data_IF_108581874216
#
_entry.id   IF_108581874216
#
_cell.length_a   1.000
_cell.length_b   1.000
_cell.length_c   1.000
_cell.angle_alpha   90.00
_cell.angle_beta   90.00
_cell.angle_gamma   90.00
#
_symmetry.space_group_name_H-M   'P 1'
#
loop_
_entity.id
_entity.type
_entity.pdbx_description
1 polymer ?
#
# COMPACT_ATOMS: atom_id res chain seq x y z
N UNK A 1 11.28 7.70 27.44
CA UNK A 1 12.26 7.50 26.33
C UNK A 1 11.18 7.39 25.30
N UNK A 2 10.91 7.50 24.10
CA UNK A 2 10.08 7.13 22.69
C UNK A 2 10.66 5.95 22.13
N UNK A 3 10.18 5.57 22.16
CA UNK A 3 10.03 4.15 20.76
C UNK A 3 10.19 4.52 19.49
N UNK A 4 11.22 4.20 18.74
CA UNK A 4 11.15 4.29 17.22
C UNK A 4 10.92 3.17 16.48
N UNK A 5 10.23 3.36 15.43
CA UNK A 5 9.65 2.68 14.51
C UNK A 5 10.26 2.89 13.32
N UNK A 6 11.29 2.73 12.25
CA UNK A 6 11.26 2.72 11.05
C UNK A 6 10.09 2.35 9.95
N UNK A 7 9.44 3.47 9.25
CA UNK A 7 8.85 2.76 8.54
C UNK A 7 9.31 3.11 6.37
N UNK A 8 9.72 1.54 6.43
CA UNK A 8 10.61 0.90 5.23
C UNK A 8 9.25 1.36 3.75
N UNK A 9 9.09 2.75 3.65
CA UNK A 9 8.19 3.22 2.12
C UNK A 9 8.99 4.54 2.25
N UNK A 10 9.11 4.59 0.41
CA UNK A 10 9.39 5.79 -0.06
C UNK A 10 8.19 6.75 -0.25
N UNK A 11 6.89 6.37 0.12
CA UNK A 11 6.09 7.58 -0.13
C UNK A 11 5.60 8.21 1.06
N UNK A 12 6.09 9.53 1.13
CA UNK A 12 5.68 10.30 1.95
C UNK A 12 4.19 10.41 2.87
N UNK A 13 3.17 10.27 1.88
CA UNK A 13 2.26 10.59 2.19
C UNK A 13 1.83 9.23 3.19
N UNK A 14 2.32 8.53 3.02
CA UNK A 14 1.95 7.20 3.94
C UNK A 14 2.77 7.39 5.46
N UNK A 15 3.92 7.66 5.20
CA UNK A 15 4.45 8.59 6.63
C UNK A 15 3.64 9.52 7.04
N UNK A 16 3.65 10.50 6.61
CA UNK A 16 2.52 11.55 6.95
C UNK A 16 1.17 11.39 8.30
N UNK A 17 0.53 9.77 7.40
CA UNK A 17 -0.57 9.77 7.63
C UNK A 17 -0.60 8.79 8.91
N UNK A 18 0.43 8.38 9.15
CA UNK A 18 0.52 7.78 10.56
C UNK A 18 1.43 8.67 11.59
N UNK A 19 2.27 9.33 11.45
CA UNK A 19 3.01 10.22 12.20
C UNK A 19 2.47 10.76 13.71
N UNK A 20 1.63 11.46 13.02
CA UNK A 20 1.03 12.21 14.07
C UNK A 20 0.17 11.19 15.58
N UNK A 21 -0.45 10.43 14.94
CA UNK A 21 -1.47 9.34 15.37
C UNK A 21 -0.23 8.14 16.70
N UNK A 22 0.94 7.74 15.98
CA UNK A 22 1.73 6.77 16.38
C UNK A 22 2.53 7.95 17.40
N UNK A 23 2.94 9.21 17.18
CA UNK A 23 3.35 10.13 17.68
C UNK A 23 2.74 10.44 19.37
N UNK A 24 1.45 10.27 19.11
CA UNK A 24 0.18 10.23 20.69
C UNK A 24 0.83 9.29 21.15
N UNK A 25 1.08 8.29 20.83
CA UNK A 25 1.01 7.03 21.44
C UNK A 25 2.59 6.64 21.86
N UNK A 26 3.54 7.84 21.80
CA UNK A 26 5.46 7.63 22.84
C UNK A 26 5.78 6.95 21.34
N UNK A 27 4.93 6.62 20.23
CA UNK A 27 6.18 5.95 18.99
C UNK A 27 6.86 7.20 18.33
N UNK A 28 7.80 7.08 18.04
CA UNK A 28 8.38 8.34 16.57
C UNK A 28 8.45 7.37 15.67
N UNK A 29 7.88 7.35 14.90
CA UNK A 29 8.06 7.19 13.05
C UNK A 29 9.06 7.85 12.28
N UNK A 30 9.91 6.88 11.72
CA UNK A 30 11.36 7.67 11.40
C UNK A 30 11.03 6.84 10.03
N UNK A 31 11.40 8.10 8.71
CA UNK A 31 10.89 7.87 7.64
C UNK A 31 12.59 7.12 7.29
N UNK A 32 12.53 6.99 5.87
CA UNK A 32 14.32 6.33 4.93
C UNK A 32 14.55 7.75 4.68
N UNK A 33 14.09 8.87 4.45
CA UNK A 33 14.89 9.93 4.53
C UNK A 33 15.69 10.36 5.73
N UNK A 34 15.22 10.08 7.34
CA UNK A 34 15.51 10.37 8.11
C UNK A 34 16.63 9.57 8.56
N UNK A 35 16.75 8.49 8.14
CA UNK A 35 17.95 7.88 8.55
C UNK A 35 19.14 7.67 7.15
N UNK A 36 18.53 8.39 6.24
CA UNK A 36 19.91 8.28 4.58
C UNK A 36 19.95 7.27 4.62
N UNK A 37 18.96 6.05 4.20
CA UNK A 37 19.09 4.85 3.85
C UNK A 37 18.04 4.70 2.86
N UNK A 38 18.68 4.20 1.37
CA UNK A 38 17.59 3.57 0.14
C UNK A 38 18.12 2.53 -0.19
N UNK A 39 17.60 1.53 -0.24
CA UNK A 39 17.80 0.24 -0.58
C UNK A 39 16.87 0.04 -2.06
N UNK A 40 17.28 -0.53 -3.16
CA UNK A 40 16.99 -1.08 -4.40
C UNK A 40 16.21 -2.21 -3.70
N UNK A 41 14.97 -2.22 -3.58
CA UNK A 41 14.02 -3.56 -3.64
C UNK A 41 13.16 -3.91 -4.43
N UNK A 42 13.23 -5.35 -5.11
CA UNK A 42 13.04 -5.54 -5.90
C UNK A 42 11.43 -6.47 -5.17
N UNK A 43 10.34 -5.67 -5.42
CA UNK A 43 8.97 -6.14 -4.32
C UNK A 43 7.95 -7.20 -5.71
N UNK A 44 8.60 -8.28 -5.70
CA UNK A 44 8.91 -9.75 -6.77
C UNK A 44 7.90 -10.74 -5.74
N UNK A 45 7.18 -10.34 -4.53
CA UNK A 45 6.24 -11.22 -3.79
C UNK A 45 5.19 -11.62 -4.41
N UNK A 46 4.45 -12.18 -4.23
CA UNK A 46 3.03 -13.47 -4.60
C UNK A 46 1.83 -12.35 -4.70
N UNK A 47 2.19 -11.67 -2.90
CA UNK A 47 1.09 -10.79 -3.13
C UNK A 47 1.38 -9.93 -1.52
N UNK A 48 0.47 -8.83 -1.16
CA UNK A 48 1.19 -7.62 -0.39
C UNK A 48 1.81 -8.04 0.74
N UNK A 49 1.29 -9.24 1.05
CA UNK A 49 2.26 -9.50 2.71
C UNK A 49 3.61 -9.98 2.48
N UNK A 50 3.73 -10.81 1.22
CA UNK A 50 4.59 -11.11 0.72
C UNK A 50 5.92 -9.53 0.43
N UNK A 51 5.09 -8.79 -0.40
CA UNK A 51 5.95 -7.27 -0.57
C UNK A 51 6.42 -6.74 0.69
N UNK A 52 5.21 -6.92 1.56
CA UNK A 52 6.07 -5.95 2.91
C UNK A 52 6.88 -6.90 3.41
N UNK A 53 6.69 -7.87 3.95
CA UNK A 53 7.63 -8.61 4.17
C UNK A 53 9.62 -8.33 3.84
N UNK A 54 9.51 -8.53 2.14
CA UNK A 54 10.57 -8.46 1.57
C UNK A 54 11.11 -6.98 2.04
N UNK A 55 10.46 -6.01 2.07
CA UNK A 55 10.77 -4.22 2.39
C UNK A 55 11.26 -4.68 3.83
N UNK A 56 10.33 -5.07 4.94
CA UNK A 56 10.98 -5.09 5.82
C UNK A 56 12.01 -5.53 6.34
N UNK A 57 12.44 -6.80 5.93
CA UNK A 57 13.31 -7.48 6.21
C UNK A 57 14.56 -7.07 5.39
N UNK A 58 14.73 -6.41 4.54
CA UNK A 58 15.46 -5.18 3.84
C UNK A 58 16.45 -4.13 4.84
N UNK A 59 15.07 -3.98 5.33
CA UNK A 59 15.56 -2.60 5.82
C UNK A 59 16.01 -2.66 7.57
N UNK A 60 15.41 -3.90 8.19
CA UNK A 60 15.43 -4.52 9.24
C UNK A 60 16.70 -4.97 9.23
N UNK A 61 17.04 -6.00 8.09
CA UNK A 61 18.70 -6.06 8.26
C UNK A 61 19.83 -5.33 8.46
N UNK A 62 19.45 -4.36 7.83
CA UNK A 62 20.34 -3.02 7.64
C UNK A 62 20.67 -2.24 8.66
N UNK A 63 19.97 -1.89 9.11
CA UNK A 63 19.44 -1.19 10.55
C UNK A 63 19.59 -1.18 11.87
N UNK A 64 18.58 -2.84 11.89
CA UNK A 64 18.50 -3.21 13.50
C UNK A 64 17.59 -2.78 14.03
N UNK A 65 16.88 -1.35 13.41
CA UNK A 65 15.54 -0.44 14.06
C UNK A 65 14.37 -1.66 14.31
N UNK A 66 13.54 -1.50 15.00
CA UNK A 66 12.45 -1.94 14.74
C UNK A 66 11.38 -1.72 13.46
N UNK A 67 11.21 -1.94 12.46
CA UNK A 67 11.02 -1.75 11.19
C UNK A 67 9.22 -2.51 10.55
N UNK A 68 8.52 -1.55 9.99
CA UNK A 68 6.72 -1.24 9.47
C UNK A 68 7.08 -1.24 8.44
N UNK A 69 6.34 -2.29 7.41
CA UNK A 69 6.50 -2.26 5.91
C UNK A 69 4.81 -2.27 5.96
N UNK A 70 4.36 -1.92 5.12
CA UNK A 70 2.97 -1.63 4.45
C UNK A 70 2.72 -2.16 3.09
N UNK A 71 1.77 -2.79 2.38
CA UNK A 71 1.72 -2.89 1.38
C UNK A 71 -0.03 -2.91 0.67
N UNK A 72 -0.96 -2.18 0.02
CA UNK A 72 -2.17 -2.15 -0.06
C UNK A 72 -2.74 -2.58 -1.55
N UNK A 73 -3.66 -3.68 -0.96
CA UNK A 73 -4.52 -4.28 -2.28
C UNK A 73 -5.67 -3.90 -2.86
N UNK A 74 -6.04 -3.39 -3.71
CA UNK A 74 -7.52 -3.10 -4.39
C UNK A 74 -8.18 -4.00 -4.73
N UNK A 75 -9.28 -4.37 -4.12
CA UNK A 75 -10.60 -5.80 -4.09
C UNK A 75 -11.39 -5.11 -5.29
N UNK A 76 -12.11 -4.94 -6.46
CA UNK A 76 -13.10 -4.43 -7.27
C UNK A 76 -13.98 -5.53 -7.32
N UNK A 77 -15.18 -5.30 -6.65
CA UNK A 77 -16.27 -6.28 -6.67
C UNK A 77 -16.94 -5.97 -7.81
N UNK A 78 -17.33 -7.62 -7.98
CA UNK A 78 -17.99 -7.98 -9.67
C UNK A 78 -17.01 -7.43 -10.93
N UNK A 79 -16.11 -7.38 -10.67
CA UNK A 79 -15.32 -7.68 -12.09
C UNK A 79 -14.42 -9.31 -12.30
N UNK A 80 -13.96 -9.88 -13.18
CA UNK A 80 -13.15 -11.01 -13.08
C UNK A 80 -11.90 -11.17 -12.64
N UNK A 81 -11.60 -12.25 -12.09
CA UNK A 81 -10.17 -12.20 -10.99
C UNK A 81 -8.95 -11.75 -11.91
N UNK A 82 -8.89 -12.69 -13.20
CA UNK A 82 -7.41 -12.40 -13.83
C UNK A 82 -8.22 -10.26 -14.10
N UNK A 83 -8.47 -9.49 -13.67
CA UNK A 83 -8.99 -8.35 -13.70
C UNK A 83 -8.80 -7.78 -12.77
N UNK A 84 -8.79 -8.19 -11.48
CA UNK A 84 -8.24 -7.65 -10.33
C UNK A 84 -7.17 -6.99 -10.30
N UNK A 85 -7.48 -5.29 -9.81
CA UNK A 85 -5.74 -4.67 -9.70
C UNK A 85 -4.69 -5.47 -8.74
N UNK A 86 -5.29 -5.82 -7.15
CA UNK A 86 -4.35 -6.42 -6.53
C UNK A 86 -3.15 -5.73 -5.79
N UNK A 87 -1.97 -5.84 -6.26
CA UNK A 87 -1.10 -4.59 -5.57
C UNK A 87 -0.62 -4.06 -7.05
N UNK A 88 -1.13 -4.15 -8.36
CA UNK A 88 -0.39 -3.57 -9.37
C UNK A 88 -1.96 -1.99 -9.67
N UNK A 89 -2.41 -1.39 -9.03
CA UNK A 89 -2.99 -0.53 -9.27
C UNK A 89 -2.83 0.28 -10.31
N UNK A 90 -1.58 0.46 -10.55
CA UNK A 90 -1.34 1.51 -11.73
C UNK A 90 -0.27 0.91 -13.32
N UNK A 91 -0.49 -0.44 -12.95
CA UNK A 91 0.35 -1.53 -13.54
C UNK A 91 -0.94 -2.29 -14.24
N UNK A 92 -0.98 -2.40 -15.74
CA UNK A 92 -2.08 -2.93 -16.50
C UNK A 92 -0.88 -3.94 -17.59
N UNK A 93 -1.42 -5.01 -17.82
CA UNK A 93 -0.76 -5.65 -18.82
C UNK A 93 1.07 -5.50 -18.81
N UNK A 94 1.61 -5.29 -17.68
CA UNK A 94 3.16 -4.95 -17.56
C UNK A 94 3.25 -3.29 -17.44
N UNK A 95 2.41 -2.42 -18.09
CA UNK A 95 2.72 -0.96 -18.49
C UNK A 95 2.02 -0.64 -17.47
N UNK A 96 2.94 0.45 -16.64
CA UNK A 96 2.87 1.47 -15.76
C UNK A 96 2.14 2.41 -16.36
N UNK A 97 0.43 2.91 -16.11
CA UNK A 97 -0.14 3.75 -16.20
C UNK A 97 0.13 5.22 -15.50
N UNK A 98 0.04 6.15 -16.54
CA UNK A 98 -0.21 7.59 -15.77
C UNK A 98 -1.71 8.37 -15.33
N UNK A 99 -1.70 9.22 -14.82
CA UNK A 99 -2.88 9.70 -14.31
C UNK A 99 -4.31 9.89 -14.88
N UNK A 100 -3.90 10.01 -16.04
CA UNK A 100 -5.17 9.99 -17.18
C UNK A 100 -5.36 8.55 -17.79
N UNK A 101 -4.75 8.17 -18.07
CA UNK A 101 -4.77 6.57 -18.52
C UNK A 101 -4.63 5.80 -16.86
N UNK A 102 -5.07 5.74 -15.99
CA UNK A 102 -5.81 5.14 -14.87
C UNK A 102 -6.98 5.63 -14.57
N UNK A 103 -7.78 6.75 -15.21
CA UNK A 103 -8.88 7.22 -15.04
C UNK A 103 -9.54 6.32 -15.91
N UNK A 104 -9.25 6.25 -17.01
CA UNK A 104 -9.55 5.89 -18.57
C UNK A 104 -9.94 4.62 -18.01
N UNK A 105 -8.82 4.08 -17.81
CA UNK A 105 -9.19 2.25 -17.32
C UNK A 105 -9.95 2.08 -16.58
N UNK A 106 -9.86 2.52 -15.05
CA UNK A 106 -10.80 2.27 -14.16
C UNK A 106 -12.57 3.02 -14.84
N UNK A 107 -12.28 3.85 -15.26
CA UNK A 107 -13.92 4.34 -15.56
C UNK A 107 -14.78 3.33 -16.87
N UNK A 108 -13.61 2.78 -17.37
CA UNK A 108 -13.80 1.88 -18.57
C UNK A 108 -14.37 0.20 -17.82
N UNK A 109 -13.64 0.12 -16.37
CA UNK A 109 -14.19 -0.95 -15.59
C UNK A 109 -15.91 -1.07 -15.17
N UNK A 110 -15.54 0.47 -15.05
CA UNK A 110 -17.14 0.58 -14.27
C UNK A 110 -18.38 0.63 -15.50
N UNK A 111 -17.59 1.02 -16.49
CA UNK A 111 -18.82 0.72 -17.92
C UNK A 111 -19.21 -0.33 -17.82
N UNK A 112 -18.16 -1.48 -17.78
CA UNK A 112 -18.05 -2.29 -18.85
C UNK A 112 -19.06 -3.55 -17.23
N UNK A 113 -18.47 -3.32 -16.22
CA UNK A 113 -19.07 -4.27 -15.22
C UNK A 113 -19.73 -3.45 -13.76
N UNK A 114 -20.02 -2.52 -14.48
CA UNK A 114 -20.87 -2.05 -12.55
C UNK A 114 -22.44 -1.88 -13.02
N UNK A 115 -23.04 -1.65 -12.03
CA UNK A 115 -24.39 -1.62 -11.74
C UNK A 115 -24.55 0.21 -11.29
N UNK A 116 -25.30 1.00 -11.81
CA UNK A 116 -25.97 1.96 -12.40
C UNK A 116 -24.46 3.20 -11.91
N UNK A 117 -23.63 2.71 -12.85
CA UNK A 117 -22.42 3.33 -12.86
C UNK A 117 -21.64 3.39 -11.83
N UNK A 118 -21.56 2.56 -10.84
CA UNK A 118 -20.61 2.26 -9.63
C UNK A 118 -20.04 0.50 -9.83
N UNK A 119 -18.74 0.59 -9.11
CA UNK A 119 -18.95 -0.78 -8.49
C UNK A 119 -17.87 -0.25 -7.42
N UNK A 120 -18.26 -1.43 -6.27
CA UNK A 120 -17.96 -1.24 -4.92
C UNK A 120 -16.32 -1.93 -4.95
N UNK A 121 -15.80 -1.06 -4.52
CA UNK A 121 -13.96 -1.36 -3.96
C UNK A 121 -13.37 -1.10 -3.02
N UNK A 122 -12.68 -1.96 -2.39
CA UNK A 122 -12.28 -2.06 -0.97
C UNK A 122 -10.27 -1.90 -0.81
N UNK A 123 -10.04 -1.76 0.01
CA UNK A 123 -8.31 -1.92 0.05
C UNK A 123 -8.07 -2.43 1.12
N UNK A 124 -7.09 -3.80 1.26
CA UNK A 124 -6.70 -4.26 2.23
C UNK A 124 -5.73 -4.15 2.70
N UNK A 125 -5.31 -3.54 3.58
CA UNK A 125 -4.29 -3.11 4.20
C UNK A 125 -3.16 -4.45 4.87
N UNK A 126 -1.78 -4.67 4.36
CA UNK A 126 -0.96 -5.66 4.86
C UNK A 126 -0.13 -4.69 5.39
N UNK A 127 0.13 -5.63 6.54
CA UNK A 127 1.26 -4.73 7.45
C UNK A 127 2.28 -5.53 8.34
N UNK A 128 3.66 -5.68 7.75
CA UNK A 128 4.74 -6.45 8.69
C UNK A 128 5.14 -5.39 9.71
N UNK A 129 5.58 -6.19 10.82
CA UNK A 129 6.75 -5.34 11.82
C UNK A 129 7.29 -6.30 12.25
N UNK A 130 8.78 -5.97 12.32
CA UNK A 130 9.93 -6.64 12.81
C UNK A 130 10.78 -5.86 13.69
N UNK A 131 10.54 -6.91 14.93
CA UNK A 131 11.07 -6.40 16.09
C UNK A 131 11.98 -7.59 16.72
N UNK A 132 12.86 -6.97 17.55
CA UNK A 132 14.15 -8.02 17.86
C UNK A 132 13.88 -9.41 17.44
N UNK A 133 14.04 -9.45 16.05
CA UNK A 133 14.37 -10.82 15.17
C UNK A 133 12.83 -11.22 15.02
N UNK A 134 11.97 -11.24 15.44
CA UNK A 134 10.39 -11.61 15.42
C UNK A 134 9.59 -10.64 14.38
N UNK A 135 8.95 -11.69 13.52
CA UNK A 135 8.11 -10.45 12.50
C UNK A 135 6.51 -11.53 13.19
N UNK A 136 5.85 -10.24 12.76
CA UNK A 136 4.54 -9.90 13.08
C UNK A 136 3.84 -9.62 11.61
N UNK A 137 2.25 -10.20 11.19
CA UNK A 137 1.98 -9.88 10.34
C UNK A 137 0.47 -9.22 10.84
N UNK A 138 -0.02 -8.16 9.83
CA UNK A 138 -1.68 -7.94 10.40
C UNK A 138 -2.16 -7.63 8.93
N UNK A 139 -3.55 -7.99 8.66
CA UNK A 139 -4.30 -7.88 7.44
C UNK A 139 -5.62 -7.15 7.92
N UNK A 140 -5.82 -6.08 7.42
CA UNK A 140 -7.04 -5.53 7.68
C UNK A 140 -7.61 -4.72 6.56
N UNK A 141 -9.21 -4.95 6.39
CA UNK A 141 -10.09 -4.04 5.38
C UNK A 141 -10.17 -2.89 6.09
N UNK A 142 -10.15 -1.36 4.90
CA UNK A 142 -9.95 -0.48 5.19
C UNK A 142 -11.16 0.34 4.60
N UNK A 143 -11.24 1.55 4.36
CA UNK A 143 -12.50 1.98 3.88
C UNK A 143 -13.12 0.98 2.52
N UNK A 144 -14.23 1.25 2.35
CA UNK A 144 -15.43 0.53 1.23
C UNK A 144 -15.79 1.79 0.74
N UNK A 145 -15.10 2.01 -0.51
CA UNK A 145 -15.91 3.27 -1.57
C UNK A 145 -16.22 2.28 -3.08
N UNK A 146 -16.96 3.63 -3.81
CA UNK A 146 -17.50 3.45 -5.42
C UNK A 146 -16.34 3.62 -5.95
N UNK A 147 -15.67 3.23 -7.09
CA UNK A 147 -15.57 3.52 -8.32
C UNK A 147 -17.02 4.17 -9.29
N UNK A 148 -16.67 5.17 -9.61
CA UNK A 148 -17.59 5.38 -10.60
C UNK A 148 -17.53 5.68 -12.40
N UNK A 149 -18.10 6.10 -13.23
CA UNK A 149 -17.99 6.39 -14.45
C UNK A 149 -17.77 7.19 -15.12
N UNK A 150 -17.81 8.44 -14.44
CA UNK A 150 -16.50 9.49 -14.69
C UNK A 150 -15.90 10.22 -13.56
N UNK A 151 -14.57 11.08 -14.24
CA UNK A 151 -13.91 11.41 -13.48
C UNK A 151 -14.55 12.44 -12.09
N UNK A 152 -13.87 12.65 -11.29
CA UNK A 152 -14.26 13.40 -9.77
C UNK A 152 -14.44 14.55 -10.91
N UNK A 153 -15.44 15.92 -10.35
CA UNK A 153 -15.32 17.32 -10.82
C UNK A 153 -14.68 17.57 -9.57
N UNK A 154 -13.07 18.60 -10.13
CA UNK A 154 -12.56 19.72 -9.50
C UNK A 154 -13.24 20.77 -8.99
#
# INVERSE_FOLDING_TARGET
KMKEILFATGNTAKVDRFYEKLLKNGILLKSLKDININIDIEENGKNAIENAMIKAKAYYDATKITTMAMDDTMYIDGIPEEKQPGVFVRRVNGKRLNDKEMIDYYTNLVKTYGKDGKLNTKWILSMVIIKDDKISTYTGITNEYYLVDKPAKK
#
